data_IF_690336923364
#
_entry.id   IF_690336923364
#
_cell.length_a   1.000
_cell.length_b   1.000
_cell.length_c   1.000
_cell.angle_alpha   90.00
_cell.angle_beta   90.00
_cell.angle_gamma   90.00
#
_symmetry.space_group_name_H-M   'P 1'
#
loop_
_entity.id
_entity.type
_entity.pdbx_description
1 polymer ?
#
# COMPACT_ATOMS: atom_id res chain seq x y z
N UNK A 1 -16.84 3.44 3.78
CA UNK A 1 -15.90 1.97 4.47
C UNK A 1 -15.02 2.81 5.13
N UNK A 2 -15.01 2.43 6.37
CA UNK A 2 -13.34 2.79 7.47
C UNK A 2 -12.28 1.81 7.28
N UNK A 3 -11.19 2.02 7.34
CA UNK A 3 -10.04 1.33 7.20
C UNK A 3 -9.64 0.32 7.06
N UNK A 4 -10.62 -0.28 8.35
CA UNK A 4 -10.74 -1.34 9.31
C UNK A 4 -10.92 -2.44 7.86
N UNK A 5 -12.51 -2.18 7.26
CA UNK A 5 -12.91 -2.83 6.55
C UNK A 5 -12.52 -3.23 5.07
N UNK A 6 -11.27 -1.79 4.78
CA UNK A 6 -10.90 -2.15 4.17
C UNK A 6 -10.02 -2.91 3.83
N UNK A 7 -8.99 -3.09 5.16
CA UNK A 7 -7.87 -3.89 5.30
C UNK A 7 -8.65 -5.47 5.40
N UNK A 8 -9.18 -5.60 5.79
CA UNK A 8 -10.18 -7.25 6.29
C UNK A 8 -10.74 -7.75 4.74
N UNK A 9 -11.55 -6.75 4.02
CA UNK A 9 -12.03 -6.92 2.60
C UNK A 9 -10.30 -7.27 1.80
N UNK A 10 -9.59 -6.73 1.95
CA UNK A 10 -8.18 -7.30 0.90
C UNK A 10 -7.48 -8.34 1.25
N UNK A 11 -7.99 -8.59 2.92
CA UNK A 11 -7.12 -10.12 3.36
C UNK A 11 -5.79 -9.08 3.98
N UNK A 12 -5.62 -8.06 4.68
CA UNK A 12 -4.47 -7.28 4.86
C UNK A 12 -4.28 -7.63 6.59
N UNK A 13 -3.15 -7.90 7.16
CA UNK A 13 -2.89 -8.42 8.06
C UNK A 13 -2.78 -7.32 9.38
N UNK A 14 -3.04 -5.68 8.75
CA UNK A 14 -3.31 -4.27 8.80
C UNK A 14 -4.61 -4.26 9.77
N UNK A 15 -5.36 -5.27 9.59
CA UNK A 15 -6.85 -5.25 9.84
C UNK A 15 -7.18 -5.64 11.36
N UNK A 16 -8.81 -5.98 11.51
CA UNK A 16 -8.92 -6.61 12.80
C UNK A 16 -8.94 -8.21 12.54
N UNK A 17 -8.28 -8.62 11.33
CA UNK A 17 -7.88 -10.03 11.44
C UNK A 17 -6.42 -10.43 12.28
N UNK A 18 -5.73 -9.66 12.63
CA UNK A 18 -4.65 -9.27 12.80
C UNK A 18 -3.88 -8.44 13.89
N UNK A 19 -3.33 -6.92 13.38
CA UNK A 19 -2.72 -6.17 13.74
C UNK A 19 -3.14 -4.54 14.54
N UNK A 20 -4.51 -4.67 13.52
CA UNK A 20 -5.30 -3.22 14.18
C UNK A 20 -4.43 -1.93 14.11
N UNK A 21 -3.75 -1.99 12.79
CA UNK A 21 -2.98 -0.75 12.75
C UNK A 21 -3.97 -0.16 11.81
N UNK A 22 -5.56 -0.17 11.73
CA UNK A 22 -6.55 0.44 11.46
C UNK A 22 -6.60 1.69 12.18
N UNK A 23 -6.16 1.60 13.26
CA UNK A 23 -5.95 2.80 14.91
C UNK A 23 -5.59 3.78 14.77
N UNK A 24 -4.29 3.50 13.82
CA UNK A 24 -2.98 4.03 13.68
C UNK A 24 -3.48 5.34 12.13
N UNK A 25 -3.30 4.13 11.02
CA UNK A 25 -3.54 4.82 9.89
C UNK A 25 -4.51 5.67 9.69
N UNK A 26 -5.49 5.26 9.99
CA UNK A 26 -7.06 6.33 9.50
C UNK A 26 -6.87 7.58 10.06
N UNK A 27 -6.58 7.63 11.66
CA UNK A 27 -6.16 9.38 12.37
C UNK A 27 -4.80 10.01 11.10
N UNK A 28 -3.91 9.56 10.14
CA UNK A 28 -3.73 9.59 9.35
C UNK A 28 -3.31 10.48 7.91
N UNK A 29 -4.53 9.47 7.88
CA UNK A 29 -4.95 9.44 6.50
C UNK A 29 -6.11 10.16 6.06
N UNK A 30 -7.27 9.79 7.45
CA UNK A 30 -8.91 10.75 6.77
C UNK A 30 -8.79 12.74 6.75
N UNK A 31 -7.21 13.19 7.07
CA UNK A 31 -7.58 14.08 6.66
C UNK A 31 -7.50 13.86 5.08
N UNK A 32 -6.40 13.48 4.93
CA UNK A 32 -5.90 13.23 3.24
C UNK A 32 -7.07 12.18 2.47
N UNK A 33 -7.67 11.94 3.32
CA UNK A 33 -8.95 11.08 2.14
C UNK A 33 -9.01 11.50 0.87
N UNK A 34 -9.77 12.73 0.83
CA UNK A 34 -10.24 13.50 -0.54
C UNK A 34 -8.81 14.25 -0.73
N UNK A 35 -7.94 14.06 -0.55
CA UNK A 35 -7.05 15.35 -1.18
C UNK A 35 -5.85 14.48 -2.11
N UNK A 36 -5.43 14.98 -2.84
CA UNK A 36 -4.19 14.37 -3.84
C UNK A 36 -2.72 14.66 -2.77
N UNK A 37 -2.54 13.52 -2.67
CA UNK A 37 -0.83 13.15 -2.11
C UNK A 37 -0.89 12.22 -3.01
N UNK A 38 0.53 11.81 -2.61
CA UNK A 38 1.58 10.88 -2.93
C UNK A 38 1.99 9.76 -1.74
N UNK A 39 2.14 8.81 -1.75
CA UNK A 39 2.31 7.95 -1.06
C UNK A 39 3.42 6.71 -1.08
N UNK A 40 4.41 6.70 -0.40
CA UNK A 40 5.95 5.86 -0.66
C UNK A 40 5.70 4.54 0.17
N UNK A 41 5.43 3.57 -0.38
CA UNK A 41 5.04 2.03 0.50
C UNK A 41 6.31 1.06 0.39
N UNK A 42 7.13 1.07 1.11
CA UNK A 42 8.22 -0.06 1.32
C UNK A 42 7.77 -1.43 1.97
N UNK A 43 8.03 -2.22 1.00
CA UNK A 43 7.39 -3.80 1.06
C UNK A 43 5.99 -4.02 0.86
N UNK A 44 5.87 -3.77 -0.52
CA UNK A 44 4.17 -4.39 -1.03
C UNK A 44 4.06 -6.14 -0.91
N UNK A 45 4.64 -6.50 -0.82
CA UNK A 45 4.57 -7.99 -0.77
C UNK A 45 3.69 -8.52 -1.99
N UNK A 46 2.80 -8.96 -1.70
CA UNK A 46 1.14 -9.35 -2.66
C UNK A 46 -0.07 -8.39 -2.84
N UNK A 47 0.65 -7.26 -2.32
CA UNK A 47 0.10 -5.89 -3.12
C UNK A 47 -1.49 -5.57 -1.88
N UNK A 48 -1.76 -6.06 -0.42
CA UNK A 48 -3.20 -6.47 0.11
C UNK A 48 -3.47 -4.81 0.54
N UNK A 49 -2.05 -4.32 1.21
CA UNK A 49 -2.26 -3.21 1.75
C UNK A 49 -2.03 -1.91 0.57
N UNK A 50 -1.82 -1.98 -0.20
CA UNK A 50 -1.54 -1.03 -1.20
C UNK A 50 -3.32 -0.70 -2.02
N UNK A 51 -4.27 -2.56 -2.17
CA UNK A 51 -5.45 -1.87 -2.69
C UNK A 51 -5.97 -1.14 -0.97
N UNK A 52 -5.74 -1.62 0.14
CA UNK A 52 -6.70 -0.74 1.03
C UNK A 52 -6.64 0.47 0.98
N UNK A 53 -5.32 1.02 0.87
CA UNK A 53 -4.82 2.40 0.87
C UNK A 53 -5.33 3.49 -0.46
N UNK A 54 -5.03 2.33 -1.65
CA UNK A 54 -5.78 3.09 -3.31
C UNK A 54 -7.37 3.47 -3.06
N UNK A 55 -8.22 2.49 -2.20
CA UNK A 55 -9.60 2.21 -1.78
C UNK A 55 -9.91 3.44 -0.56
N UNK A 56 -9.26 3.60 0.19
CA UNK A 56 -9.33 4.43 1.29
C UNK A 56 -9.12 5.67 0.75
N UNK A 57 -8.10 6.40 0.20
CA UNK A 57 -7.58 7.40 -0.19
C UNK A 57 -7.49 7.49 -2.23
N UNK A 58 -9.03 8.01 -2.70
CA UNK A 58 -9.21 7.72 -4.24
C UNK A 58 -8.50 8.25 -4.84
N UNK A 59 -7.70 9.68 -4.31
CA UNK A 59 -6.80 10.33 -4.97
C UNK A 59 -5.34 10.52 -4.89
N UNK A 60 -5.10 9.28 -4.00
CA UNK A 60 -3.68 8.75 -3.48
C UNK A 60 -3.03 8.16 -5.19
N UNK A 61 -1.61 8.68 -5.39
CA UNK A 61 -0.58 8.14 -5.97
C UNK A 61 0.60 7.50 -5.05
N UNK A 62 0.47 5.74 -5.51
CA UNK A 62 1.37 5.04 -4.61
C UNK A 62 2.58 4.34 -5.22
N UNK A 63 3.72 5.10 -4.97
CA UNK A 63 4.88 4.66 -5.44
C UNK A 63 5.82 3.52 -4.05
N UNK A 64 5.38 2.09 -5.49
CA UNK A 64 5.66 0.84 -4.32
C UNK A 64 7.10 0.29 -4.78
N UNK A 65 8.12 -0.02 -3.10
CA UNK A 65 8.89 -0.79 -3.79
C UNK A 65 9.12 -2.25 -2.25
N UNK A 66 9.85 -2.85 -3.79
CA UNK A 66 9.56 -4.16 -2.83
C UNK A 66 11.11 -5.04 -3.48
N UNK A 67 11.89 -5.89 -2.91
CA UNK A 67 13.00 -6.77 -3.99
C UNK A 67 12.30 -7.81 -4.46
N UNK A 68 11.01 -8.25 -4.27
CA UNK A 68 10.47 -9.21 -5.48
C UNK A 68 11.01 -10.67 -5.31
N UNK A 69 11.48 -11.03 -4.36
CA UNK A 69 12.82 -12.23 -4.18
C UNK A 69 11.33 -13.72 -3.40
N UNK A 70 10.16 -12.91 -2.67
CA UNK A 70 9.00 -13.89 -2.25
C UNK A 70 7.89 -13.58 -3.03
N UNK A 71 7.34 -13.16 -4.32
CA UNK A 71 6.96 -13.00 -5.10
C UNK A 71 7.07 -12.32 -6.50
N UNK A 72 6.60 -12.51 -7.75
CA UNK A 72 7.34 -11.96 -8.75
C UNK A 72 6.42 -11.07 -9.06
N UNK A 73 6.83 -9.44 -9.53
CA UNK A 73 6.12 -8.29 -9.28
C UNK A 73 4.88 -8.61 -10.23
N UNK A 74 4.82 -9.34 -11.52
CA UNK A 74 3.81 -9.36 -12.93
C UNK A 74 2.54 -10.09 -11.83
N UNK A 75 2.94 -10.95 -10.45
CA UNK A 75 1.74 -11.44 -10.44
C UNK A 75 1.02 -10.71 -9.18
N UNK A 76 1.49 -9.25 -8.80
CA UNK A 76 0.71 -8.77 -7.75
C UNK A 76 -0.47 -7.50 -8.63
N UNK A 77 -1.54 -7.77 -8.95
CA UNK A 77 -2.46 -7.13 -9.84
C UNK A 77 -2.52 -5.78 -9.44
N UNK A 78 -2.20 -5.33 -8.17
CA UNK A 78 -2.76 -4.10 -7.85
C UNK A 78 -1.59 -3.01 -8.51
N UNK A 79 -0.60 -3.61 -9.17
CA UNK A 79 0.62 -2.75 -9.57
C UNK A 79 0.47 -2.45 -11.21
N UNK A 80 -0.86 -2.82 -11.41
CA UNK A 80 -1.37 -2.74 -13.21
C UNK A 80 -2.21 -1.63 -12.77
N UNK A 81 -2.83 -0.94 -11.56
CA UNK A 81 -3.63 0.22 -10.93
C UNK A 81 -2.87 1.46 -11.43
N UNK A 82 -3.81 2.47 -12.52
CA UNK A 82 -2.89 3.38 -12.84
C UNK A 82 -2.63 4.76 -12.25
N UNK A 83 -2.72 4.51 -10.97
CA UNK A 83 -2.79 5.20 -9.96
C UNK A 83 -0.90 4.58 -9.25
N UNK A 84 -0.50 3.07 -9.08
CA UNK A 84 0.12 2.48 -8.40
C UNK A 84 1.26 2.58 -9.01
N UNK A 85 2.70 2.87 -8.85
CA UNK A 85 4.00 2.34 -9.88
C UNK A 85 4.91 1.69 -8.61
N UNK A 86 5.40 0.07 -8.80
CA UNK A 86 5.80 -0.58 -8.71
C UNK A 86 7.60 -0.18 -8.94
N UNK A 87 8.61 -0.43 -7.84
CA UNK A 87 9.51 -0.65 -8.61
C UNK A 87 10.10 -1.91 -7.73
N UNK A 88 11.29 -2.39 -8.14
CA UNK A 88 12.27 -3.32 -7.46
C UNK A 88 13.38 -2.57 -7.09
N UNK A 89 13.52 -2.44 -5.85
CA UNK A 89 14.34 -1.78 -5.20
C UNK A 89 14.38 -2.54 -3.43
N UNK A 90 16.00 -2.07 -3.32
CA UNK A 90 16.31 -2.80 -1.97
C UNK A 90 16.02 -1.95 -1.24
N UNK A 91 15.84 -1.65 0.02
CA UNK A 91 15.63 0.04 1.11
C UNK A 91 17.21 -0.32 1.75
N UNK A 92 17.96 -1.33 1.76
CA UNK A 92 19.48 -1.36 2.40
C UNK A 92 20.54 -0.77 1.50
N UNK A 93 20.25 -1.08 0.25
CA UNK A 93 20.98 -0.55 -1.20
C UNK A 93 21.10 0.64 -0.72
N UNK A 94 22.44 1.41 -1.41
CA UNK A 94 22.71 3.07 -1.55
C UNK A 94 22.06 3.24 -2.59
N UNK A 95 21.80 4.35 -2.85
CA UNK A 95 20.97 4.78 -4.49
C UNK A 95 22.50 4.43 -5.06
N UNK A 96 22.69 4.16 -6.64
CA UNK A 96 23.43 3.92 -7.54
C UNK A 96 23.32 5.71 -7.91
N UNK A 97 24.65 6.24 -7.93
CA UNK A 97 24.89 7.62 -8.47
C UNK A 97 24.43 7.55 -9.61
#
# INVERSE_FOLDING_TARGET
MELVELFDKHKCDKGSLKHRYDRVYALALDPLRNISFRMLEIGIFKGNSTEAFVEYCPQVDIVGVDIFTRVKMKNVPILNHPRVYGCKCDSLQKPTE
#
